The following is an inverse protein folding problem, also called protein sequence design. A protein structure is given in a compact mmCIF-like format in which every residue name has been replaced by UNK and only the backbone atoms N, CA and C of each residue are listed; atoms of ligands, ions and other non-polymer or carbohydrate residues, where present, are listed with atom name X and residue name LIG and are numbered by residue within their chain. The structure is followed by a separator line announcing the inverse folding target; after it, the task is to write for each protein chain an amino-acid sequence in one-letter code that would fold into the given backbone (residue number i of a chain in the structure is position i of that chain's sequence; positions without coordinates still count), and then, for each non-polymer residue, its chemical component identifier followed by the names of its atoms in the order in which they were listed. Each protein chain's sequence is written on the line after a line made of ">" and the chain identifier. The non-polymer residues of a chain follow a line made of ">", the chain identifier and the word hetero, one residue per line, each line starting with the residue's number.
data_IF_575302501421
#
_entry.id   IF_575302501421
#
_cell.length_a   1.000
_cell.length_b   1.000
_cell.length_c   1.000
_cell.angle_alpha   90.00
_cell.angle_beta   90.00
_cell.angle_gamma   90.00
#
_symmetry.space_group_name_H-M   'P 1'
#
loop_
_entity.id
_entity.type
_entity.pdbx_description
1 polymer ?
#
# COMPACT_ATOMS: atom_id res chain seq x y z
N UNK A 1 4.65 -8.91 5.37
CA UNK A 1 2.96 -9.52 5.54
C UNK A 1 2.26 -8.97 4.33
N UNK A 2 1.84 -10.08 3.82
CA UNK A 2 1.76 -10.26 2.25
C UNK A 2 -0.29 -10.07 2.32
N UNK A 3 -0.97 -9.58 3.01
CA UNK A 3 -2.29 -9.65 2.87
C UNK A 3 -2.91 -8.10 2.85
N UNK A 4 -1.57 -7.63 3.57
CA UNK A 4 -2.29 -6.08 3.72
C UNK A 4 -1.68 -5.15 2.43
N UNK A 5 -0.51 -5.66 2.26
CA UNK A 5 0.18 -5.65 0.97
C UNK A 5 -0.81 -5.57 -0.69
N UNK A 6 -1.89 -6.90 -0.31
CA UNK A 6 -2.43 -7.07 -1.09
C UNK A 6 -3.59 -6.21 -1.18
N UNK A 7 -4.35 -5.72 0.02
CA UNK A 7 -5.55 -4.45 0.55
C UNK A 7 -4.79 -3.32 -0.36
N UNK A 8 -3.53 -3.08 -0.02
CA UNK A 8 -3.14 -1.53 -0.93
C UNK A 8 -3.25 -1.59 -2.07
N UNK A 9 -2.90 -2.89 -2.94
CA UNK A 9 -2.63 -3.33 -4.30
C UNK A 9 -3.78 -3.32 -5.05
N UNK A 10 -5.17 -3.71 -4.40
CA UNK A 10 -6.55 -3.48 -4.68
C UNK A 10 -6.64 -2.14 -4.91
N UNK A 11 -6.53 -1.39 -3.63
CA UNK A 11 -7.24 -0.14 -3.58
C UNK A 11 -6.46 0.70 -4.82
N UNK A 12 -4.93 0.42 -4.76
CA UNK A 12 -4.65 1.19 -6.17
C UNK A 12 -5.08 1.17 -7.64
N UNK A 13 -5.74 -0.28 -7.81
CA UNK A 13 -6.27 -0.71 -8.97
C UNK A 13 -7.68 -0.49 -9.12
N UNK A 14 -8.79 -0.06 -7.41
CA UNK A 14 -10.09 0.38 -8.07
C UNK A 14 -10.10 1.71 -8.29
N UNK A 15 -8.59 2.80 -7.92
CA UNK A 15 -8.18 3.97 -7.75
C UNK A 15 -7.86 4.40 -9.22
N UNK A 16 -7.45 3.78 -9.59
CA UNK A 16 -7.23 3.99 -11.31
C UNK A 16 -8.81 3.79 -12.05
N UNK A 17 -9.31 2.59 -12.01
CA UNK A 17 -10.50 2.50 -12.71
C UNK A 17 -11.57 3.28 -12.18
N UNK A 18 -11.54 3.93 -11.31
CA UNK A 18 -12.24 5.21 -10.38
C UNK A 18 -12.17 6.12 -11.40
N UNK A 19 -10.66 6.53 -11.56
CA UNK A 19 -10.47 8.17 -12.27
C UNK A 19 -10.77 7.75 -13.61
N UNK A 20 -10.62 6.49 -14.69
CA UNK A 20 -10.96 6.43 -16.01
C UNK A 20 -12.21 6.41 -16.36
N UNK A 21 -13.46 5.41 -15.34
CA UNK A 21 -14.05 5.46 -15.54
C UNK A 21 -15.50 6.88 -15.31
N UNK A 22 -15.06 7.25 -13.99
CA UNK A 22 -15.75 8.59 -13.50
C UNK A 22 -15.25 9.68 -12.98
N UNK A 23 -14.59 9.71 -13.56
CA UNK A 23 -13.37 11.19 -13.07
C UNK A 23 -13.93 11.40 -10.97
N UNK A 24 -13.79 10.46 -10.84
CA UNK A 24 -14.53 10.82 -9.34
C UNK A 24 -13.21 11.07 -8.50
N UNK A 25 -11.69 10.68 -8.70
CA UNK A 25 -10.75 11.08 -8.35
C UNK A 25 -10.40 13.11 -8.05
N UNK A 26 -10.41 13.46 -7.44
CA UNK A 26 -10.10 14.80 -7.31
C UNK A 26 -8.28 14.84 -6.72
N UNK A 27 -8.04 16.30 -7.29
CA UNK A 27 -6.79 16.85 -6.78
C UNK A 27 -6.45 16.19 -5.28
N UNK A 28 -5.47 15.86 -4.71
CA UNK A 28 -5.17 15.63 -3.37
C UNK A 28 -5.84 14.15 -2.84
N UNK A 29 -7.21 13.39 -3.57
CA UNK A 29 -6.79 12.11 -2.83
C UNK A 29 -6.09 11.14 -3.23
N UNK A 30 -5.28 10.99 -4.24
CA UNK A 30 -4.17 9.74 -4.31
C UNK A 30 -3.09 10.27 -3.42
N UNK A 31 -3.09 11.72 -3.32
CA UNK A 31 -1.94 11.88 -2.23
C UNK A 31 -3.10 11.64 -0.44
N UNK A 32 -3.69 11.76 -0.65
CA UNK A 32 -4.34 11.16 0.57
C UNK A 32 -4.58 9.95 0.95
N UNK A 33 -5.11 9.21 0.09
CA UNK A 33 -4.88 7.40 0.04
C UNK A 33 -3.89 7.18 0.40
N UNK A 34 -2.31 7.38 -0.38
CA UNK A 34 -0.94 7.30 -0.13
C UNK A 34 -0.64 7.91 1.46
N UNK A 35 -1.04 8.63 1.84
CA UNK A 35 -0.96 9.22 3.41
C UNK A 35 -1.58 8.20 4.39
N UNK A 36 -2.86 7.85 4.19
CA UNK A 36 -3.29 6.94 4.99
C UNK A 36 -2.74 5.60 4.59
N UNK A 37 -2.43 5.32 3.17
CA UNK A 37 -1.28 3.74 3.38
C UNK A 37 0.01 4.17 4.52
N UNK A 38 0.53 4.50 4.47
CA UNK A 38 1.77 4.93 5.32
C UNK A 38 1.64 5.07 6.76
N UNK A 39 0.70 5.55 7.19
CA UNK A 39 -0.07 6.04 8.64
C UNK A 39 0.40 4.71 9.26
N UNK A 40 -0.76 3.25 8.22
CA UNK A 40 -0.88 2.38 9.66
C UNK A 40 0.33 1.35 9.03
N UNK A 41 1.17 1.92 8.77
CA UNK A 41 2.65 1.01 8.94
C UNK A 41 2.92 0.47 9.85
N UNK A 42 3.21 -0.83 10.17
CA UNK A 42 3.85 -0.93 11.87
C UNK A 42 4.76 0.06 12.20
N UNK A 43 5.95 0.57 11.48
CA UNK A 43 7.19 1.53 11.74
C UNK A 43 6.49 2.56 12.00
N UNK A 44 5.73 2.92 11.66
CA UNK A 44 5.13 4.54 11.89
C UNK A 44 4.02 4.37 13.03
N UNK A 45 3.14 3.29 13.26
CA UNK A 45 2.50 2.60 14.55
C UNK A 45 3.60 2.81 15.92
N UNK A 46 4.13 2.03 15.56
CA UNK A 46 5.51 1.73 16.73
C UNK A 46 6.18 2.91 17.05
N UNK A 47 6.84 3.46 15.70
CA UNK A 47 7.73 5.22 15.86
C UNK A 47 6.37 6.28 16.76
N UNK A 48 5.71 6.08 16.67
CA UNK A 48 4.28 6.83 17.23
C UNK A 48 3.90 6.58 18.66
N UNK A 49 4.11 5.36 18.63
CA UNK A 49 4.08 4.75 20.13
C UNK A 49 5.15 4.57 21.04
N UNK A 50 6.23 3.88 21.08
CA UNK A 50 7.33 3.54 21.65
C UNK A 50 8.40 4.50 21.38
N UNK A 51 8.12 5.42 20.19
CA UNK A 51 9.52 6.26 19.83
C UNK A 51 10.85 5.36 18.93
N UNK A 52 10.53 3.71 18.54
CA UNK A 52 11.21 2.91 17.97
C UNK A 52 10.85 2.00 17.13
N UNK A 53 11.34 1.56 16.28
CA UNK A 53 10.73 0.25 15.54
C UNK A 53 11.63 -1.28 15.70
N UNK A 54 11.07 -1.55 15.68
CA UNK A 54 11.12 -3.44 16.04
C UNK A 54 10.24 -4.19 15.05
N UNK A 55 11.68 -4.55 14.17
CA UNK A 55 11.02 -5.04 12.45
C UNK A 55 10.40 -6.60 12.99
N UNK A 56 11.06 -7.54 13.86
CA UNK A 56 10.43 -8.88 14.53
C UNK A 56 9.08 -8.74 14.85
N UNK A 57 8.55 -7.58 15.04
CA UNK A 57 6.95 -7.53 15.49
C UNK A 57 6.34 -7.02 15.03
N UNK A 58 6.12 -6.70 13.05
CA UNK A 58 5.72 -6.56 12.24
C UNK A 58 4.22 -7.09 11.68
N UNK A 59 3.15 -7.09 11.87
CA UNK A 59 2.09 -7.38 11.71
C UNK A 59 1.35 -7.04 10.04
N UNK A 60 1.58 -5.71 9.93
CA UNK A 60 0.70 -5.55 8.81
C UNK A 60 2.10 -4.39 7.78
N UNK A 61 2.87 -4.23 8.17
CA UNK A 61 4.69 -4.49 7.15
C UNK A 61 4.73 -2.84 7.64
N UNK A 62 5.95 -2.25 6.78
CA UNK A 62 6.48 -1.12 6.53
C UNK A 62 5.15 -0.16 6.06
N UNK A 63 5.16 1.25 6.34
CA UNK A 63 4.92 2.32 5.87
C UNK A 63 5.22 2.24 3.94
N UNK A 64 6.60 2.29 3.69
CA UNK A 64 7.03 1.77 2.50
C UNK A 64 6.22 1.28 1.64
N UNK A 65 6.28 -0.28 2.15
CA UNK A 65 5.70 -1.44 1.50
C UNK A 65 3.95 -1.44 1.44
N UNK A 66 3.91 -0.73 1.76
CA UNK A 66 2.25 0.06 2.11
C UNK A 66 2.25 0.98 0.75
N UNK A 67 2.70 1.71 0.91
CA UNK A 67 2.82 2.77 -0.52
C UNK A 67 3.46 2.29 -1.73
N UNK A 68 3.94 1.74 -1.71
CA UNK A 68 4.43 1.19 -2.79
C UNK A 68 3.76 0.36 -3.83
N UNK A 69 3.08 -0.80 -2.87
CA UNK A 69 2.02 -1.39 -3.50
C UNK A 69 0.35 -0.54 -4.20
N UNK A 70 0.77 0.30 -3.03
CA UNK A 70 -0.97 1.35 -3.48
C UNK A 70 -0.85 1.96 -4.69
N UNK A 71 0.79 2.72 -5.04
CA UNK A 71 1.18 2.99 -6.57
C UNK A 71 1.08 2.20 -7.28
N UNK A 72 1.54 1.23 -7.35
CA UNK A 72 1.57 0.07 -8.23
C UNK A 72 0.54 -0.58 -8.78
N UNK A 73 -0.23 -0.23 -8.00
CA UNK A 73 -2.15 -0.76 -8.03
C UNK A 73 -2.42 0.18 -9.13
N UNK A 74 -2.33 1.80 -8.65
CA UNK A 74 -2.70 2.92 -8.87
C UNK A 74 -2.10 2.76 -10.51
N UNK A 75 -0.80 2.62 -10.93
CA UNK A 75 -0.30 3.13 -11.65
C UNK A 75 -0.43 2.09 -12.94
N UNK A 76 -0.95 0.60 -12.41
CA UNK A 76 -0.91 -0.41 -13.64
C UNK A 76 -2.42 -0.57 -14.20
N UNK A 77 -3.03 -0.55 -13.08
CA UNK A 77 -5.21 -0.97 -13.13
C UNK A 77 -5.12 -2.21 -13.07
N UNK A 78 -3.84 -3.45 -13.18
CA UNK A 78 -3.77 -4.72 -13.57
C UNK A 78 -4.01 -5.52 -12.63
N UNK A 79 -4.56 -6.21 -12.43
CA UNK A 79 -5.01 -7.07 -11.15
C UNK A 79 -4.00 -8.75 -11.12
N UNK A 80 -3.54 -8.70 -12.75
CA UNK A 80 -2.86 -9.71 -12.97
C UNK A 80 -1.45 -9.56 -12.31
N UNK A 81 -0.83 -8.38 -12.39
CA UNK A 81 0.09 -7.93 -11.66
C UNK A 81 0.18 -8.13 -10.13
N UNK A 82 -0.41 -8.36 -9.37
CA UNK A 82 -0.68 -8.82 -7.92
C UNK A 82 -0.05 -10.24 -7.74
N UNK A 83 0.04 -10.80 -8.68
CA UNK A 83 0.64 -12.06 -8.52
C UNK A 83 2.19 -11.87 -8.22
N UNK A 84 2.89 -10.81 -8.31
CA UNK A 84 4.13 -10.39 -7.64
C UNK A 84 4.36 -10.60 -6.21
N UNK A 85 3.12 -10.35 -5.65
CA UNK A 85 3.17 -10.58 -4.10
C UNK A 85 3.39 -12.00 -3.43
N UNK A 86 3.27 -12.77 -4.62
CA UNK A 86 3.23 -14.41 -4.49
C UNK A 86 4.67 -14.91 -4.82
N UNK A 87 4.91 -13.96 -6.08
CA UNK A 87 6.42 -14.48 -6.94
C UNK A 87 7.85 -14.04 -6.11
N UNK A 88 7.57 -13.01 -5.27
CA UNK A 88 8.70 -12.33 -5.00
C UNK A 88 8.70 -12.62 -3.65
N UNK A 89 10.55 -13.28 -3.38
CA UNK A 89 10.37 -13.50 -1.80
C UNK A 89 10.48 -12.20 -0.88
N UNK A 90 10.31 -12.55 0.79
CA UNK A 90 9.95 -11.38 1.64
C UNK A 90 10.38 -10.11 1.82
N UNK A 91 11.75 -10.24 1.26
CA UNK A 91 12.54 -9.34 1.41
C UNK A 91 12.41 -8.08 0.42
N UNK A 92 12.07 -8.20 -0.86
CA UNK A 92 11.52 -8.04 -2.20
C UNK A 92 10.11 -7.44 -2.85
N UNK A 93 9.33 -7.79 -1.56
CA UNK A 93 7.83 -7.05 -1.31
C UNK A 93 7.97 -5.93 -0.78
#
# INVERSE_FOLDING_TARGET
>A
VRLERQADFLAGIWAHHAHRTKNILEAGDVEEALGAAQAIGDDTLQKQSQGYVVPDSFTHGTSEQRARWFRDGLRTGDVSRMRLLFDLPDHEL
#
